data_IF_400716592267
#
_entry.id   IF_400716592267
#
_cell.length_a   1.000
_cell.length_b   1.000
_cell.length_c   1.000
_cell.angle_alpha   90.00
_cell.angle_beta   90.00
_cell.angle_gamma   90.00
#
_symmetry.space_group_name_H-M   'P 1'
#
loop_
_entity.id
_entity.type
_entity.pdbx_description
1 polymer ?
#
# COMPACT_ATOMS: atom_id res chain seq x y z
N UNK A 1 18.08 0.64 17.68
CA UNK A 1 16.30 0.72 17.81
C UNK A 1 15.96 1.38 16.29
N UNK A 2 15.19 0.72 16.04
CA UNK A 2 14.02 0.64 15.01
C UNK A 2 13.27 1.86 15.28
N UNK A 3 13.45 2.95 13.98
CA UNK A 3 12.46 4.18 14.15
C UNK A 3 10.95 3.01 13.48
N UNK A 4 10.15 3.85 14.26
CA UNK A 4 8.66 3.75 14.12
C UNK A 4 8.31 3.08 12.40
N UNK A 5 8.45 4.25 11.56
CA UNK A 5 8.66 4.03 10.08
C UNK A 5 9.43 2.66 9.76
N UNK A 6 10.40 2.15 10.55
CA UNK A 6 10.81 1.25 9.87
C UNK A 6 10.51 -0.52 10.26
N UNK A 7 9.63 0.01 11.41
CA UNK A 7 8.59 -1.13 12.11
C UNK A 7 6.99 -1.14 11.25
N UNK A 8 6.70 -0.02 10.65
CA UNK A 8 5.45 -0.18 9.48
C UNK A 8 5.61 -0.39 8.50
N UNK A 9 7.20 -0.09 7.57
CA UNK A 9 7.70 -1.05 6.59
C UNK A 9 7.52 -2.55 6.69
N UNK A 10 7.97 -2.70 7.64
CA UNK A 10 8.36 -4.57 7.55
C UNK A 10 7.06 -5.31 7.79
N UNK A 11 5.69 -4.71 8.42
CA UNK A 11 4.70 -5.20 8.47
C UNK A 11 3.70 -5.24 7.34
N UNK A 12 4.07 -4.17 6.61
CA UNK A 12 3.20 -3.73 5.15
C UNK A 12 4.24 -4.64 4.27
N UNK A 13 5.59 -4.88 4.39
CA UNK A 13 6.14 -6.11 3.57
C UNK A 13 5.83 -7.76 4.08
N UNK A 14 5.72 -7.72 4.99
CA UNK A 14 5.42 -9.37 5.83
C UNK A 14 3.95 -9.53 4.87
N UNK A 15 2.97 -8.29 4.97
CA UNK A 15 1.89 -8.54 4.75
C UNK A 15 1.50 -8.95 3.47
N UNK A 16 2.21 -8.19 2.50
CA UNK A 16 1.85 -8.15 0.78
C UNK A 16 3.18 -9.70 0.77
N UNK A 17 4.32 -10.07 1.37
CA UNK A 17 4.79 -11.41 1.35
C UNK A 17 3.61 -12.64 1.08
N UNK A 18 2.96 -12.57 2.11
CA UNK A 18 1.52 -14.02 2.58
C UNK A 18 0.58 -13.82 1.05
N UNK A 19 0.38 -12.89 0.23
CA UNK A 19 -0.34 -12.98 -1.29
C UNK A 19 0.31 -12.94 -2.50
N UNK A 20 1.99 -12.72 -2.13
CA UNK A 20 3.19 -13.05 -3.41
C UNK A 20 2.75 -13.63 -4.47
N UNK A 21 2.98 -13.88 -5.94
CA UNK A 21 2.59 -15.16 -6.39
C UNK A 21 3.91 -15.93 -6.30
N UNK A 22 4.83 -15.30 -6.17
CA UNK A 22 6.46 -15.74 -6.36
C UNK A 22 7.69 -15.70 -5.61
N UNK A 23 8.43 -16.28 -5.90
CA UNK A 23 9.56 -15.49 -4.65
C UNK A 23 10.07 -14.08 -4.86
N UNK A 24 9.78 -13.93 -6.31
CA UNK A 24 10.58 -12.39 -6.70
C UNK A 24 9.63 -11.41 -6.35
N UNK A 25 8.02 -11.68 -6.25
CA UNK A 25 6.96 -10.69 -6.09
C UNK A 25 7.54 -10.79 -4.34
N UNK A 26 7.87 -11.44 -3.97
CA UNK A 26 7.96 -12.08 -2.42
C UNK A 26 8.86 -11.03 -1.94
N UNK A 27 10.34 -11.70 -2.44
CA UNK A 27 11.63 -11.07 -2.25
C UNK A 27 12.02 -10.22 -2.76
N UNK A 28 11.11 -9.20 -3.59
CA UNK A 28 11.74 -8.09 -4.58
C UNK A 28 10.57 -6.95 -4.62
N UNK A 29 9.35 -6.97 -4.61
CA UNK A 29 8.48 -6.61 -5.13
C UNK A 29 7.37 -6.28 -3.56
N UNK A 30 7.53 -7.43 -2.92
CA UNK A 30 6.71 -6.67 -1.46
C UNK A 30 7.66 -6.30 -0.82
N UNK A 31 9.36 -5.78 -0.37
CA UNK A 31 9.84 -4.76 0.27
C UNK A 31 9.84 -3.93 -0.30
N UNK A 32 10.40 -3.41 -1.45
CA UNK A 32 10.14 -2.41 -2.49
C UNK A 32 8.83 -1.37 -2.92
N UNK A 33 7.64 -2.41 -2.83
CA UNK A 33 6.14 -1.59 -2.64
C UNK A 33 5.91 -1.34 -1.26
N UNK A 34 6.00 -1.96 0.11
CA UNK A 34 6.35 -1.44 1.34
C UNK A 34 6.70 0.21 1.46
N UNK A 35 8.16 0.15 0.89
CA UNK A 35 9.25 1.32 1.47
C UNK A 35 8.37 2.19 -0.05
N UNK A 36 7.78 2.21 -0.75
CA UNK A 36 7.40 3.17 -1.51
C UNK A 36 5.88 3.75 -1.15
N UNK A 37 5.19 2.81 0.08
CA UNK A 37 4.23 3.04 0.57
C UNK A 37 4.47 4.17 1.78
N UNK A 38 5.70 3.94 2.50
CA UNK A 38 6.22 4.82 3.53
C UNK A 38 6.47 6.15 2.82
N UNK A 39 6.28 6.57 1.27
CA UNK A 39 6.52 8.33 1.11
C UNK A 39 5.05 9.01 1.20
N UNK A 40 5.56 10.20 1.26
CA UNK A 40 4.31 11.11 1.18
C UNK A 40 3.01 10.92 -0.08
N UNK A 41 3.80 11.17 -1.27
CA UNK A 41 2.97 10.82 -2.32
C UNK A 41 1.90 9.29 -2.57
N UNK A 42 1.13 9.48 -3.46
CA UNK A 42 0.28 8.73 -4.06
C UNK A 42 1.22 7.00 -4.12
N UNK A 43 1.29 6.02 -3.85
CA UNK A 43 1.71 5.14 -4.10
C UNK A 43 2.39 4.39 -5.73
N UNK A 44 1.13 5.01 -6.45
CA UNK A 44 1.31 4.93 -7.39
C UNK A 44 2.66 5.88 -8.53
N UNK A 45 2.63 6.94 -8.07
CA UNK A 45 3.62 7.63 -8.29
C UNK A 45 4.71 7.30 -8.01
N UNK A 46 5.17 7.62 -6.56
CA UNK A 46 6.25 6.79 -6.35
C UNK A 46 6.37 5.43 -6.40
N UNK A 47 5.85 4.85 -7.23
CA UNK A 47 6.39 3.46 -7.84
C UNK A 47 6.66 3.76 -9.09
N UNK A 48 6.40 4.99 -10.06
CA UNK A 48 7.10 5.47 -11.41
C UNK A 48 5.60 5.58 -11.85
N UNK A 49 4.68 5.02 -11.63
CA UNK A 49 3.03 5.03 -12.72
C UNK A 49 2.66 5.97 -13.20
N UNK A 50 2.44 6.42 -14.31
CA UNK A 50 1.57 7.76 -14.38
C UNK A 50 0.19 7.82 -13.53
N UNK A 51 -0.63 6.52 -13.84
CA UNK A 51 -2.15 6.46 -12.98
C UNK A 51 -2.27 5.10 -12.62
N UNK A 52 -3.44 5.34 -11.66
CA UNK A 52 -3.84 3.93 -10.42
C UNK A 52 -3.93 2.87 -11.26
N UNK A 53 -4.43 3.22 -12.15
CA UNK A 53 -4.96 2.05 -13.72
C UNK A 53 -3.63 0.68 -13.60
N UNK A 54 -2.35 1.31 -14.28
CA UNK A 54 -1.21 0.82 -13.76
C UNK A 54 -0.38 0.22 -12.72
N UNK A 55 -0.89 0.46 -11.92
CA UNK A 55 -0.55 0.22 -10.37
C UNK A 55 -1.36 -0.69 -10.04
N UNK A 56 -2.37 -0.55 -10.60
CA UNK A 56 -3.60 -1.83 -10.73
C UNK A 56 -3.42 -3.20 -10.79
N UNK A 57 -2.95 -2.87 -11.82
CA UNK A 57 -2.51 -3.94 -13.54
C UNK A 57 -1.24 -4.90 -12.88
N UNK A 58 -0.48 -3.98 -12.51
CA UNK A 58 1.05 -4.40 -11.35
C UNK A 58 0.85 -4.99 -10.48
N UNK A 59 -0.13 -4.42 -9.47
CA UNK A 59 -0.47 -5.76 -8.08
C UNK A 59 -0.93 -6.45 -8.49
N UNK A 60 -2.30 -6.51 -9.51
CA UNK A 60 -2.43 -8.31 -10.10
C UNK A 60 -1.50 -9.05 -10.38
N UNK A 61 -1.05 -8.53 -11.01
CA UNK A 61 0.24 -9.16 -11.75
C UNK A 61 1.36 -10.03 -10.55
N UNK A 62 1.11 -9.27 -9.70
CA UNK A 62 2.09 -9.87 -8.74
C UNK A 62 1.62 -10.24 -7.46
N UNK A 63 0.57 -9.86 -7.16
CA UNK A 63 -0.18 -9.85 -5.98
C UNK A 63 -1.98 -10.88 -6.30
N UNK A 64 -2.04 -11.04 -7.32
CA UNK A 64 -3.56 -11.38 -7.28
C UNK A 64 -4.78 -11.86 -6.71
N UNK A 65 -4.23 -12.68 -5.42
CA UNK A 65 -5.11 -13.07 -4.19
C UNK A 65 -5.44 -12.00 -3.49
N UNK A 66 -4.90 -10.81 -3.66
CA UNK A 66 -4.77 -9.58 -2.86
C UNK A 66 -5.69 -8.70 -3.64
N UNK A 67 -5.36 -8.67 -5.20
CA UNK A 67 -6.12 -7.93 -6.12
C UNK A 67 -7.85 -8.27 -5.95
N UNK A 68 -7.63 -9.62 -6.08
CA UNK A 68 -9.16 -10.03 -5.72
C UNK A 68 -9.86 -9.80 -4.67
N UNK A 69 -9.25 -9.60 -2.95
CA UNK A 69 -9.55 -8.91 -2.30
C UNK A 69 -10.24 -7.69 -2.21
N UNK A 70 -9.50 -6.70 -2.90
CA UNK A 70 -9.70 -5.61 -3.43
C UNK A 70 -10.27 -4.86 -3.98
N UNK A 71 -11.18 -3.65 -3.11
CA UNK A 71 -12.43 -3.38 -3.55
C UNK A 71 -12.35 -2.54 -4.66
N UNK A 72 -12.65 -2.23 -5.90
CA UNK A 72 -12.33 -1.10 -6.72
C UNK A 72 -12.35 0.21 -6.44
N UNK A 73 -13.01 0.68 -5.77
CA UNK A 73 -13.03 2.02 -5.63
C UNK A 73 -11.91 2.56 -4.03
N UNK A 74 -11.22 1.53 -3.67
CA UNK A 74 -10.19 1.87 -2.61
C UNK A 74 -8.91 1.72 -3.00
N UNK A 75 -8.47 3.11 -2.57
CA UNK A 75 -6.81 3.29 -3.02
C UNK A 75 -5.80 1.76 -2.17
N UNK A 76 -5.04 1.54 -3.03
CA UNK A 76 -4.11 0.35 -2.77
C UNK A 76 -3.35 0.45 -1.17
N UNK A 77 -3.26 1.98 -1.11
CA UNK A 77 -2.02 2.50 -0.07
C UNK A 77 -2.57 2.44 0.99
N UNK A 78 -4.04 2.76 1.35
CA UNK A 78 -5.11 2.79 2.17
C UNK A 78 -5.49 1.29 2.39
N UNK A 79 -6.10 0.76 1.40
CA UNK A 79 -5.93 -1.13 1.71
C UNK A 79 -4.82 -2.09 2.41
N UNK A 80 -3.59 -1.86 1.89
CA UNK A 80 -2.90 -2.69 2.80
C UNK A 80 -2.76 -1.99 4.09
N UNK A 81 -2.43 -0.58 4.23
CA UNK A 81 -2.44 -0.46 5.73
C UNK A 81 -3.88 -0.36 6.75
N UNK A 82 -5.04 -0.65 6.25
CA UNK A 82 -6.73 -1.02 6.55
C UNK A 82 -6.27 -2.70 6.94
N UNK A 83 -5.63 -3.59 6.10
CA UNK A 83 -5.49 -4.61 6.41
C UNK A 83 -4.56 -5.16 7.22
N UNK A 84 -3.40 -4.37 7.75
CA UNK A 84 -2.32 -4.56 8.83
C UNK A 84 -3.00 -4.04 10.07
N UNK A 85 -4.59 -2.75 9.88
CA UNK A 85 -4.81 -2.54 11.05
C UNK A 85 -3.80 -1.18 11.51
N UNK A 86 -3.51 -0.40 10.53
CA UNK A 86 -2.33 0.99 10.60
C UNK A 86 -3.25 1.91 9.58
N UNK A 87 -2.94 2.91 10.31
CA UNK A 87 -3.13 4.60 9.13
C UNK A 87 -1.90 4.32 8.64
N UNK A 88 -1.91 4.87 7.10
CA UNK A 88 -0.55 5.01 6.22
C UNK A 88 -0.16 6.92 6.79
N UNK A 89 1.50 6.72 7.31
CA UNK A 89 1.85 8.22 7.74
C UNK A 89 1.49 9.27 7.09
N UNK A 90 1.10 9.54 5.67
CA UNK A 90 0.90 10.43 4.81
C UNK A 90 -0.65 10.78 4.57
N UNK A 91 -1.56 10.06 5.27
CA UNK A 91 -2.76 9.92 5.03
C UNK A 91 -3.44 11.61 5.66
N UNK A 92 -2.52 12.33 6.92
CA UNK A 92 -2.90 13.36 7.25
C UNK A 92 -2.90 14.61 6.38
N UNK A 93 -1.75 14.49 5.32
CA UNK A 93 -1.07 15.57 4.41
C UNK A 93 -1.60 15.15 2.95
N UNK A 94 -2.73 14.28 2.76
CA UNK A 94 -3.40 13.66 1.19
C UNK A 94 -4.42 14.96 1.04
N UNK A 95 -3.86 15.83 0.76
CA UNK A 95 -5.18 17.52 -0.04
C UNK A 95 -6.68 16.19 -0.60
N UNK A 96 -6.65 15.25 -0.74
CA UNK A 96 -7.30 14.07 -1.88
C UNK A 96 -8.25 13.26 -0.58
N UNK A 97 -8.47 14.27 0.79
CA UNK A 97 -9.48 13.62 1.79
C UNK A 97 -10.72 13.68 1.70
N UNK A 98 -11.12 14.53 0.84
CA UNK A 98 -12.27 14.28 -0.28
C UNK A 98 -12.64 12.68 -0.58
N UNK A 99 -11.84 12.00 -1.44
CA UNK A 99 -12.07 10.69 -1.85
C UNK A 99 -11.57 9.63 -1.09
N UNK A 100 -11.20 9.73 0.00
CA UNK A 100 -10.78 9.03 1.28
C UNK A 100 -11.82 8.43 2.46
N UNK A 101 -12.71 7.66 2.08
CA UNK A 101 -14.36 7.42 2.85
C UNK A 101 -13.97 7.25 4.14
N UNK A 102 -12.51 7.23 4.74
CA UNK A 102 -12.29 6.42 6.15
C UNK A 102 -11.01 7.54 6.90
N UNK A 103 -11.07 8.60 6.83
CA UNK A 103 -10.78 9.69 7.70
C UNK A 103 -11.43 10.37 8.82
N UNK A 104 -12.38 9.48 9.00
CA UNK A 104 -13.46 9.70 10.01
C UNK A 104 -13.06 8.81 11.51
N UNK A 105 -12.84 9.51 12.21
CA UNK A 105 -12.51 9.44 13.97
C UNK A 105 -11.59 9.67 14.05
N UNK A 106 -10.90 10.87 14.81
CA UNK A 106 -10.84 11.43 16.01
C UNK A 106 -10.52 12.91 16.30
N UNK A 107 -11.36 13.51 16.06
CA UNK A 107 -11.23 14.82 16.63
C UNK A 107 -12.34 14.72 18.21
#
# INVERSE_FOLDING_TARGET
MNTPVQTMEREVTLFLQKYAKNSYSKYVIAPHVAAMSLKEHHLYEDLGFKNRVQMGRYMKCHFPKLAEQKPLDKLWKKFIYDSIGKVAPACFTCKDSSNCFACALAG
#
